data_IF_985087266920
#
_entry.id   IF_985087266920
#
_cell.length_a   1.000
_cell.length_b   1.000
_cell.length_c   1.000
_cell.angle_alpha   90.00
_cell.angle_beta   90.00
_cell.angle_gamma   90.00
#
_symmetry.space_group_name_H-M   'P 1'
#
loop_
_entity.id
_entity.type
_entity.pdbx_description
1 polymer ?
#
# COMPACT_ATOMS: atom_id res chain seq x y z
N UNK A 1 24.41 5.99 7.84
CA UNK A 1 24.37 4.85 8.35
C UNK A 1 23.45 3.99 7.38
N UNK A 2 23.66 2.29 7.73
CA UNK A 2 22.70 1.87 6.36
C UNK A 2 22.02 0.34 7.77
N UNK A 3 21.90 1.01 8.94
CA UNK A 3 21.09 -0.09 10.31
C UNK A 3 20.71 0.94 10.72
N UNK A 4 19.47 0.43 11.37
CA UNK A 4 18.50 0.78 12.40
C UNK A 4 18.23 0.24 13.95
N UNK A 5 18.42 0.76 14.61
CA UNK A 5 19.13 0.39 16.34
C UNK A 5 17.97 1.11 16.82
N UNK A 6 17.17 0.26 17.74
CA UNK A 6 16.40 0.67 18.70
C UNK A 6 17.34 1.14 19.78
N UNK A 7 17.32 1.66 20.74
CA UNK A 7 17.58 2.19 22.09
C UNK A 7 16.37 2.46 23.50
N UNK A 8 16.82 1.52 24.43
CA UNK A 8 16.47 0.93 25.18
C UNK A 8 17.14 1.45 26.70
N UNK A 9 17.16 1.85 27.80
CA UNK A 9 17.53 2.24 29.39
C UNK A 9 17.25 0.90 29.87
N UNK A 10 18.43 0.39 30.17
CA UNK A 10 18.01 -0.88 31.50
C UNK A 10 18.59 -0.62 32.69
N UNK A 11 18.01 -0.20 33.56
CA UNK A 11 18.30 0.04 34.86
C UNK A 11 19.43 -0.84 35.89
N UNK A 12 19.07 -2.34 35.58
CA UNK A 12 20.13 -3.02 36.23
C UNK A 12 21.50 -2.94 35.67
N UNK A 13 21.61 -2.55 34.52
CA UNK A 13 23.29 -2.58 33.93
C UNK A 13 23.84 -0.99 33.95
N UNK A 14 22.60 -0.45 34.52
CA UNK A 14 23.01 1.46 34.13
C UNK A 14 22.84 1.47 32.45
N UNK A 15 22.65 1.14 31.87
CA UNK A 15 23.06 0.72 30.50
C UNK A 15 22.15 1.25 29.34
N UNK A 16 22.57 1.62 28.28
CA UNK A 16 21.78 1.72 26.55
C UNK A 16 22.08 -0.02 26.19
N UNK A 17 20.80 -0.68 25.86
CA UNK A 17 21.03 -1.83 25.03
C UNK A 17 20.15 -1.50 24.01
N UNK A 18 19.89 -1.75 22.72
CA UNK A 18 19.71 -2.30 21.39
C UNK A 18 19.29 -2.71 20.55
N UNK A 19 18.10 -3.23 20.04
CA UNK A 19 18.23 -4.31 18.86
C UNK A 19 18.24 -3.53 17.91
N UNK A 20 18.80 -4.35 16.58
CA UNK A 20 18.61 -3.95 15.32
C UNK A 20 17.19 -4.50 14.62
N UNK A 21 16.95 -3.29 14.79
CA UNK A 21 15.61 -3.43 13.28
C UNK A 21 15.78 -3.54 12.53
N UNK A 22 16.52 -3.47 11.52
CA UNK A 22 17.08 -4.38 10.45
C UNK A 22 16.99 -5.49 9.79
N UNK A 23 17.16 -6.01 11.27
CA UNK A 23 17.94 -7.34 11.21
C UNK A 23 17.18 -8.38 10.32
N UNK A 24 15.60 -8.37 10.03
CA UNK A 24 14.82 -8.97 9.15
C UNK A 24 14.60 -8.77 7.98
N UNK A 25 14.99 -7.55 7.88
CA UNK A 25 14.98 -6.59 6.32
C UNK A 25 16.15 -5.87 5.77
N UNK A 26 17.39 -6.50 6.30
CA UNK A 26 18.87 -6.29 5.73
C UNK A 26 18.57 -5.88 4.03
N UNK A 27 18.39 -6.71 3.21
CA UNK A 27 17.76 -6.41 2.06
C UNK A 27 17.76 -4.89 1.64
N UNK A 28 16.79 -4.71 2.24
CA UNK A 28 16.52 -3.20 1.92
C UNK A 28 17.10 -2.39 2.25
N UNK A 29 18.35 -2.45 3.05
CA UNK A 29 19.35 -1.33 3.80
C UNK A 29 21.05 -1.70 2.89
N UNK A 30 21.27 -2.59 2.41
CA UNK A 30 21.99 -3.18 1.81
C UNK A 30 22.50 -2.40 0.51
N UNK A 31 23.59 -1.84 0.56
CA UNK A 31 24.18 -0.78 -0.98
C UNK A 31 23.54 0.77 -0.17
N UNK A 32 22.97 1.35 0.34
CA UNK A 32 22.34 2.54 0.57
C UNK A 32 22.73 3.03 2.08
N UNK A 33 22.22 4.55 2.15
CA UNK A 33 22.52 4.82 3.09
C UNK A 33 21.08 5.70 3.75
N UNK A 34 20.81 6.06 4.79
CA UNK A 34 19.45 6.76 5.64
C UNK A 34 19.91 8.10 5.60
N UNK A 35 19.26 9.02 4.77
CA UNK A 35 19.24 10.21 4.95
C UNK A 35 18.63 10.87 6.13
N UNK A 36 17.40 10.70 6.40
CA UNK A 36 16.30 11.15 7.17
C UNK A 36 15.91 10.32 8.03
N UNK A 37 15.32 10.29 9.02
CA UNK A 37 14.61 9.45 9.84
C UNK A 37 13.26 10.67 10.19
N UNK A 38 12.24 10.17 10.30
CA UNK A 38 10.63 10.41 11.25
C UNK A 38 10.34 9.47 12.20
N UNK A 39 9.33 10.18 12.97
CA UNK A 39 8.58 8.89 13.71
C UNK A 39 7.22 9.70 13.70
N UNK A 40 6.16 8.31 13.31
CA UNK A 40 4.49 8.55 13.69
C UNK A 40 4.09 7.28 14.36
N UNK A 41 3.73 8.37 15.84
CA UNK A 41 3.53 7.30 16.30
C UNK A 41 1.81 7.04 16.60
N UNK A 42 0.45 7.84 16.03
CA UNK A 42 -0.45 7.55 15.62
C UNK A 42 -1.16 7.43 14.29
N UNK A 43 -1.73 6.65 13.57
CA UNK A 43 -2.48 5.38 14.26
C UNK A 43 -1.63 4.47 14.40
N UNK A 44 -0.59 4.32 14.12
CA UNK A 44 0.33 2.84 13.39
C UNK A 44 1.70 2.61 13.98
N UNK A 45 2.25 3.72 14.69
CA UNK A 45 3.48 3.68 15.53
C UNK A 45 4.03 2.84 14.12
N UNK A 46 4.82 3.99 13.34
CA UNK A 46 5.65 4.03 12.01
C UNK A 46 6.92 4.79 12.28
N UNK A 47 7.91 4.09 11.91
CA UNK A 47 9.47 4.52 11.86
C UNK A 47 9.48 4.59 10.27
N UNK A 48 9.78 6.10 9.73
CA UNK A 48 10.15 6.30 8.70
C UNK A 48 11.70 6.48 8.20
N UNK A 49 12.28 6.15 7.05
CA UNK A 49 13.78 5.96 7.19
C UNK A 49 13.97 6.24 5.36
N UNK A 50 14.21 6.95 4.98
CA UNK A 50 14.94 7.72 3.70
C UNK A 50 15.83 6.94 3.48
N UNK A 51 15.97 6.84 2.24
CA UNK A 51 17.27 6.25 1.47
C UNK A 51 18.21 7.09 0.60
N UNK A 52 19.18 7.49 0.38
CA UNK A 52 20.11 8.26 -0.36
C UNK A 52 19.58 8.06 -2.47
N UNK A 53 18.69 7.23 -2.43
CA UNK A 53 18.01 7.40 -3.64
C UNK A 53 16.72 7.64 -3.64
N UNK A 54 16.21 8.08 -2.62
CA UNK A 54 14.52 8.43 -2.93
C UNK A 54 13.70 7.89 -2.78
N UNK A 55 14.00 6.66 -2.10
CA UNK A 55 12.99 5.20 -1.38
C UNK A 55 12.96 5.67 0.03
N UNK A 56 11.44 5.36 0.56
CA UNK A 56 11.10 5.60 2.12
C UNK A 56 11.11 4.19 2.47
N UNK A 57 12.04 3.48 3.44
CA UNK A 57 11.40 2.27 4.41
C UNK A 57 10.65 2.28 4.93
N UNK A 58 9.86 2.16 5.39
CA UNK A 58 8.68 2.06 6.70
C UNK A 58 8.49 0.56 7.96
N UNK A 59 8.51 0.98 8.72
CA UNK A 59 8.71 -0.17 9.97
C UNK A 59 7.52 0.46 10.85
N UNK A 60 6.28 -0.72 10.63
CA UNK A 60 5.39 -0.59 12.02
C UNK A 60 6.17 -1.28 12.72
N UNK A 61 6.22 -0.42 14.05
CA UNK A 61 7.02 -1.09 15.28
C UNK A 61 5.89 -0.83 16.89
N UNK A 62 5.47 -1.72 17.13
CA UNK A 62 5.28 -2.29 18.63
C UNK A 62 5.91 -3.24 19.38
N UNK A 63 6.85 -2.63 20.06
CA UNK A 63 7.69 -3.28 21.34
C UNK A 63 6.91 -4.17 22.30
N UNK A 64 5.67 -3.80 22.64
CA UNK A 64 5.09 -4.35 23.62
C UNK A 64 4.18 -6.21 23.35
N UNK A 65 3.87 -5.68 21.68
CA UNK A 65 3.57 -6.53 21.06
C UNK A 65 4.50 -7.38 19.83
N UNK A 66 5.48 -7.20 20.15
CA UNK A 66 6.65 -7.77 19.33
C UNK A 66 6.22 -7.56 17.78
N UNK A 67 6.05 -6.70 17.19
CA UNK A 67 5.74 -6.33 16.02
C UNK A 67 6.77 -5.39 15.39
N UNK A 68 7.29 -6.09 14.45
CA UNK A 68 8.19 -5.27 13.29
C UNK A 68 7.70 -5.67 11.99
N UNK A 69 7.70 -4.93 10.92
CA UNK A 69 6.71 -5.08 10.11
C UNK A 69 7.27 -3.94 8.96
N UNK A 70 8.45 -4.06 8.41
CA UNK A 70 8.99 -2.93 7.27
C UNK A 70 8.67 -3.64 5.72
N UNK A 71 8.17 -2.60 5.07
CA UNK A 71 7.99 -2.62 3.79
C UNK A 71 8.61 -1.09 3.17
N UNK A 72 8.83 -1.51 1.53
CA UNK A 72 9.52 -0.21 0.83
C UNK A 72 7.77 0.31 0.60
N UNK A 73 8.41 2.00 0.58
CA UNK A 73 7.61 3.02 -0.33
C UNK A 73 8.33 3.72 -1.59
N UNK A 74 7.69 3.74 -2.20
CA UNK A 74 8.15 3.93 -3.43
C UNK A 74 7.27 4.88 -4.22
N UNK A 75 7.02 6.13 -5.08
CA UNK A 75 6.55 6.51 -5.69
C UNK A 75 7.39 6.69 -6.92
N UNK A 76 6.68 5.81 -8.21
CA UNK A 76 7.49 5.97 -9.46
C UNK A 76 7.26 7.10 -9.96
N UNK A 77 8.45 7.08 -10.81
CA UNK A 77 9.38 8.73 -11.79
C UNK A 77 9.55 9.70 -10.68
N UNK A 78 9.46 9.40 -9.39
CA UNK A 78 9.32 10.67 -8.29
C UNK A 78 10.38 10.18 -7.09
N UNK A 79 11.41 11.37 -6.81
CA UNK A 79 12.46 11.32 -5.68
C UNK A 79 11.54 11.69 -4.64
N UNK A 80 11.63 11.13 -3.05
CA UNK A 80 11.56 11.38 -1.72
C UNK A 80 13.06 12.34 -1.60
N UNK A 81 12.35 13.76 -1.41
CA UNK A 81 13.53 14.66 -1.12
C UNK A 81 14.05 14.49 0.59
N UNK A 82 13.05 15.24 1.55
CA UNK A 82 12.66 15.39 2.66
C UNK A 82 11.07 14.63 3.49
N UNK A 83 11.56 14.58 4.30
CA UNK A 83 9.78 14.05 5.54
C UNK A 83 10.25 14.94 6.81
N UNK A 84 8.91 15.20 6.82
CA UNK A 84 8.23 15.45 8.17
C UNK A 84 7.19 14.92 8.75
N UNK A 85 7.10 14.67 10.20
CA UNK A 85 5.54 14.31 10.79
C UNK A 85 5.18 15.41 11.50
N UNK A 86 4.07 15.47 11.56
CA UNK A 86 3.49 16.86 12.14
C UNK A 86 2.02 16.12 12.32
N UNK A 87 1.97 16.38 14.05
CA UNK A 87 0.74 16.12 14.50
C UNK A 87 -0.59 16.71 14.48
N UNK A 88 -1.93 16.06 13.98
CA UNK A 88 -2.41 16.77 13.36
C UNK A 88 -3.89 16.54 14.13
N UNK A 89 -4.32 17.23 15.31
CA UNK A 89 -5.75 16.21 16.12
C UNK A 89 -5.50 15.30 16.60
N UNK A 90 -5.59 14.01 16.67
CA UNK A 90 -5.49 13.00 17.16
C UNK A 90 -4.55 12.03 16.12
N UNK A 91 -3.55 12.63 14.88
CA UNK A 91 -3.03 11.46 14.39
C UNK A 91 -1.92 12.25 14.24
N UNK A 92 -0.60 11.76 13.42
CA UNK A 92 0.23 12.08 13.00
C UNK A 92 0.30 12.36 11.50
N UNK A 93 0.61 12.92 10.84
CA UNK A 93 0.32 13.01 9.61
C UNK A 93 1.61 13.35 8.75
N UNK A 94 1.84 12.32 8.03
CA UNK A 94 3.37 12.58 7.30
C UNK A 94 3.08 13.67 6.08
N UNK A 95 4.08 14.64 5.80
CA UNK A 95 4.69 15.38 5.04
C UNK A 95 5.36 14.62 4.01
N UNK A 96 5.96 15.19 3.23
CA UNK A 96 6.92 14.33 1.89
C UNK A 96 7.07 15.30 0.87
N UNK A 97 8.53 16.03 0.79
CA UNK A 97 9.12 16.98 -0.13
C UNK A 97 9.39 15.88 -1.43
N UNK A 98 8.75 16.40 -2.48
CA UNK A 98 9.06 15.36 -3.45
C UNK A 98 9.55 15.86 -4.80
N UNK A 99 10.44 15.46 -5.20
CA UNK A 99 11.09 15.95 -6.78
C UNK A 99 10.10 15.12 -7.82
N UNK A 100 9.40 15.49 -9.09
CA UNK A 100 9.13 14.62 -10.03
C UNK A 100 9.01 15.35 -11.51
N UNK A 101 8.99 14.26 -12.70
CA UNK A 101 9.09 14.92 -13.66
C UNK A 101 7.18 15.38 -14.20
N UNK A 102 7.53 16.54 -14.50
CA UNK A 102 5.86 16.71 -15.23
C UNK A 102 6.14 17.06 -16.61
N UNK A 103 5.36 16.75 -17.90
CA UNK A 103 5.65 16.78 -18.89
C UNK A 103 6.69 17.21 -19.72
N UNK A 104 7.93 16.73 -19.24
CA UNK A 104 9.44 16.85 -19.46
C UNK A 104 10.18 18.43 -18.45
N UNK A 105 9.58 18.63 -17.71
CA UNK A 105 9.99 19.76 -16.48
C UNK A 105 10.05 18.99 -15.22
N UNK A 106 11.29 19.03 -14.37
CA UNK A 106 11.38 18.43 -12.95
C UNK A 106 10.75 19.80 -12.24
N UNK A 107 9.74 19.40 -11.23
CA UNK A 107 8.92 20.12 -10.15
C UNK A 107 9.19 19.19 -9.02
N UNK A 108 9.10 20.32 -8.15
CA UNK A 108 8.96 20.13 -6.46
C UNK A 108 7.40 20.55 -5.75
N UNK A 109 6.93 18.92 -4.91
CA UNK A 109 5.46 19.23 -4.82
C UNK A 109 6.22 18.51 -2.77
N UNK A 110 4.80 18.92 -2.23
CA UNK A 110 4.61 19.32 -1.00
C UNK A 110 3.03 18.42 -0.99
N UNK A 111 3.83 17.18 -0.43
CA UNK A 111 2.33 15.76 -0.31
C UNK A 111 2.11 15.62 1.71
N UNK A 112 0.97 15.56 1.64
CA UNK A 112 0.33 15.52 2.56
C UNK A 112 -0.06 14.11 2.67
N UNK A 113 0.08 12.97 3.41
CA UNK A 113 -0.22 11.87 3.53
C UNK A 113 -2.01 11.68 3.83
N UNK A 114 -2.77 11.46 3.19
CA UNK A 114 -4.60 11.27 3.67
C UNK A 114 -4.79 10.31 4.57
N UNK A 115 -5.66 10.82 5.59
CA UNK A 115 -5.93 9.58 6.62
C UNK A 115 -6.50 8.39 5.74
N UNK A 116 -6.24 7.34 6.50
CA UNK A 116 -6.88 5.91 5.82
C UNK A 116 -8.31 5.29 6.34
N UNK A 117 -9.01 5.97 7.37
CA UNK A 117 -10.48 6.13 7.68
C UNK A 117 -11.46 6.88 6.78
N UNK A 118 -11.72 5.83 5.74
CA UNK A 118 -12.82 5.83 5.13
C UNK A 118 -14.22 5.36 5.53
N UNK A 119 -15.56 5.54 6.01
CA UNK A 119 -16.61 5.09 6.28
C UNK A 119 -17.04 4.36 4.51
N UNK A 120 -17.00 5.33 3.57
CA UNK A 120 -17.50 5.03 2.42
C UNK A 120 -16.35 4.95 1.12
N UNK A 121 -16.64 3.88 0.15
CA UNK A 121 -15.68 3.64 -0.76
C UNK A 121 -15.29 5.22 -1.31
N UNK A 122 -16.24 6.12 -1.69
CA UNK A 122 -16.25 7.47 -2.41
C UNK A 122 -15.49 8.55 -1.94
N UNK A 123 -14.70 7.89 -0.53
CA UNK A 123 -13.80 8.91 0.26
C UNK A 123 -12.33 8.38 0.17
N UNK A 124 -12.04 7.16 -0.48
CA UNK A 124 -10.62 6.98 -0.67
C UNK A 124 -10.26 7.70 -1.28
N UNK A 125 -8.63 7.77 -0.99
CA UNK A 125 -7.59 8.41 -1.46
C UNK A 125 -6.72 8.10 -1.77
N UNK A 126 -6.66 6.49 -2.21
CA UNK A 126 -5.80 5.68 -2.34
C UNK A 126 -4.55 5.89 -3.84
N UNK A 127 -4.22 7.33 -3.71
CA UNK A 127 -3.72 7.45 -5.13
C UNK A 127 -2.29 8.44 -4.64
N UNK A 128 -1.49 8.33 -5.73
CA UNK A 128 -0.20 9.13 -5.49
C UNK A 128 -0.17 10.54 -6.53
N UNK A 129 0.23 11.60 -6.06
CA UNK A 129 0.16 13.15 -6.20
C UNK A 129 -1.79 13.11 -6.14
N UNK A 130 -2.61 13.13 -5.45
CA UNK A 130 -3.53 12.96 -5.80
C UNK A 130 -4.31 14.56 -5.73
N UNK A 131 -5.26 14.62 -6.54
CA UNK A 131 -6.26 15.95 -6.47
C UNK A 131 -7.77 15.31 -5.84
N UNK A 132 -8.54 16.40 -5.17
CA UNK A 132 -9.54 16.04 -4.76
C UNK A 132 -10.69 17.09 -5.63
N UNK A 133 -11.61 16.44 -5.96
CA UNK A 133 -12.80 17.34 -6.31
C UNK A 133 -14.09 16.55 -5.32
N UNK A 134 -14.89 18.31 -5.08
CA UNK A 134 -15.88 17.88 -3.84
C UNK A 134 -17.28 18.60 -4.73
N UNK A 135 -18.14 18.78 -5.01
CA UNK A 135 -18.94 19.55 -5.98
C UNK A 135 -20.25 19.32 -6.67
N UNK A 136 -20.88 20.13 -7.56
CA UNK A 136 -21.89 19.96 -8.50
C UNK A 136 -21.00 18.77 -9.28
N UNK A 137 -21.90 17.79 -9.62
CA UNK A 137 -21.82 16.80 -10.93
C UNK A 137 -21.06 17.41 -12.02
N UNK A 138 -20.06 16.39 -12.10
CA UNK A 138 -20.13 17.51 -13.90
C UNK A 138 -18.87 16.26 -14.55
N UNK A 139 -18.55 16.32 -15.41
CA UNK A 139 -17.55 15.18 -16.05
C UNK A 139 -16.47 15.49 -16.23
N UNK A 140 -15.88 17.55 -16.23
CA UNK A 140 -14.64 17.72 -16.83
C UNK A 140 -14.11 18.00 -15.20
N UNK A 141 -13.03 17.60 -14.56
CA UNK A 141 -12.42 18.13 -13.71
C UNK A 141 -10.95 18.69 -14.10
N UNK A 142 -10.66 19.96 -13.69
CA UNK A 142 -9.64 20.22 -13.61
C UNK A 142 -9.02 21.32 -12.86
N UNK A 143 -7.47 21.66 -12.71
CA UNK A 143 -6.76 21.88 -11.57
C UNK A 143 -5.58 20.73 -11.46
N UNK A 144 -5.27 20.14 -12.56
CA UNK A 144 -4.49 19.01 -12.46
C UNK A 144 -2.83 18.95 -13.06
N UNK A 145 -2.50 20.34 -13.42
CA UNK A 145 -1.21 20.88 -14.09
C UNK A 145 -0.42 20.04 -13.30
N UNK A 146 0.24 19.47 -12.47
CA UNK A 146 0.74 18.81 -11.37
C UNK A 146 1.12 17.46 -12.72
N UNK A 147 -0.10 17.15 -13.16
CA UNK A 147 -0.07 15.89 -13.54
C UNK A 147 -0.31 15.95 -15.21
N UNK A 148 0.17 16.76 -15.75
CA UNK A 148 -0.12 17.15 -17.10
C UNK A 148 1.01 16.26 -18.39
N UNK A 149 -0.09 15.61 -19.03
CA UNK A 149 0.18 14.65 -19.69
C UNK A 149 0.64 12.81 -19.22
N UNK A 150 0.00 12.97 -18.18
CA UNK A 150 0.31 11.80 -17.45
C UNK A 150 -1.17 11.04 -17.52
N UNK A 151 -1.27 9.55 -17.65
CA UNK A 151 -1.97 8.60 -17.58
C UNK A 151 -2.80 8.48 -15.68
N UNK A 152 -3.71 8.71 -15.76
CA UNK A 152 -4.23 8.91 -14.38
C UNK A 152 -5.52 7.93 -14.19
N UNK A 153 -5.59 7.55 -12.70
CA UNK A 153 -6.94 6.77 -12.77
C UNK A 153 -7.64 7.49 -11.31
N UNK A 154 -8.67 7.87 -11.90
CA UNK A 154 -9.67 8.10 -11.00
C UNK A 154 -10.84 7.33 -9.91
N UNK A 155 -10.99 7.78 -8.60
CA UNK A 155 -12.48 7.04 -8.25
C UNK A 155 -13.29 8.21 -7.85
N UNK A 156 -14.50 8.29 -8.74
CA UNK A 156 -15.58 8.85 -9.14
C UNK A 156 -17.01 8.42 -8.53
N UNK A 157 -17.17 8.91 -7.17
CA UNK A 157 -18.52 8.83 -6.88
C UNK A 157 -18.61 6.99 -6.31
N UNK A 158 -16.89 6.86 -5.83
CA UNK A 158 -17.20 5.36 -5.32
C UNK A 158 -16.94 4.42 -6.47
N UNK A 159 -16.45 4.95 -7.41
CA UNK A 159 -16.35 4.12 -9.06
C UNK A 159 -14.65 4.49 -9.39
N UNK A 160 -14.05 3.24 -10.10
CA UNK A 160 -12.71 3.36 -10.33
C UNK A 160 -12.83 3.82 -11.98
N UNK A 161 -12.13 4.91 -12.61
CA UNK A 161 -12.32 5.23 -13.78
C UNK A 161 -10.80 5.33 -14.10
N UNK A 162 -10.24 3.93 -14.99
CA UNK A 162 -8.67 3.95 -15.48
C UNK A 162 -8.56 4.81 -17.00
N UNK A 163 -7.02 5.33 -16.97
CA UNK A 163 -6.84 5.41 -18.38
C UNK A 163 -7.10 6.79 -18.94
N UNK A 164 -7.04 7.65 -17.47
CA UNK A 164 -7.87 9.26 -17.97
C UNK A 164 -6.49 9.68 -18.42
N UNK A 165 -6.19 10.61 -19.65
CA UNK A 165 -5.10 11.39 -20.04
C UNK A 165 -5.08 13.01 -19.61
N UNK A 166 -4.37 13.41 -18.45
CA UNK A 166 -4.48 14.66 -18.09
C UNK A 166 -4.09 15.52 -19.92
N UNK A 167 -4.73 16.27 -20.08
CA UNK A 167 -4.37 17.28 -21.39
C UNK A 167 -5.21 19.10 -20.77
N UNK A 168 -3.70 19.87 -20.73
CA UNK A 168 -4.36 21.16 -20.26
C UNK A 168 -5.12 21.01 -18.84
N UNK A 169 -4.49 21.13 -18.22
CA UNK A 169 -4.68 20.79 -16.38
C UNK A 169 -5.93 20.02 -16.29
N UNK A 170 -6.62 19.02 -17.22
CA UNK A 170 -8.26 18.48 -17.33
C UNK A 170 -8.05 17.24 -17.65
N UNK A 171 -8.96 16.50 -16.93
CA UNK A 171 -9.67 15.23 -17.59
C UNK A 171 -11.20 15.46 -17.74
N UNK A 172 -11.57 15.02 -18.97
CA UNK A 172 -13.14 14.28 -19.00
C UNK A 172 -13.60 12.68 -18.19
N UNK A 173 -14.16 12.58 -17.28
CA UNK A 173 -14.56 11.62 -17.12
C UNK A 173 -15.88 11.20 -17.99
N UNK A 174 -16.48 9.83 -17.86
CA UNK A 174 -17.26 9.19 -18.82
C UNK A 174 -18.78 9.85 -18.71
N UNK A 175 -19.10 9.81 -17.53
CA UNK A 175 -20.33 10.56 -16.45
C UNK A 175 -19.90 11.31 -15.59
N UNK A 176 -21.22 12.28 -15.16
CA UNK A 176 -20.66 13.11 -14.47
C UNK A 176 -20.78 13.10 -12.59
N UNK A 177 -19.34 13.34 -12.31
CA UNK A 177 -19.38 12.93 -10.72
C UNK A 177 -19.37 14.06 -9.76
N UNK A 178 -19.73 13.87 -8.54
CA UNK A 178 -19.94 14.79 -7.55
C UNK A 178 -18.74 15.33 -6.64
N UNK A 179 -18.01 13.98 -6.36
CA UNK A 179 -17.09 13.41 -5.43
C UNK A 179 -15.91 12.43 -6.30
N UNK A 180 -14.57 13.15 -6.64
CA UNK A 180 -13.38 13.07 -7.43
C UNK A 180 -12.22 12.42 -6.76
N UNK A 181 -11.51 11.89 -6.25
CA UNK A 181 -10.41 11.15 -6.13
C UNK A 181 -9.44 11.01 -7.59
N UNK A 182 -8.24 11.95 -8.28
CA UNK A 182 -7.82 11.67 -9.22
C UNK A 182 -5.76 11.97 -9.31
N UNK A 183 -5.50 10.81 -9.56
CA UNK A 183 -4.06 10.83 -9.21
C UNK A 183 -3.44 9.66 -10.20
N UNK A 184 -2.31 9.52 -9.32
CA UNK A 184 -1.07 8.95 -10.44
C UNK A 184 -1.82 7.21 -9.48
N UNK A 185 -2.58 5.84 -10.38
CA UNK A 185 -2.67 4.46 -9.52
C UNK A 185 -1.19 4.08 -9.32
N UNK A 186 -0.84 3.56 -8.25
CA UNK A 186 -0.13 2.30 -8.00
C UNK A 186 -0.32 0.96 -7.62
N UNK A 187 0.63 0.17 -7.69
CA UNK A 187 0.16 -1.60 -7.11
C UNK A 187 0.74 -1.39 -5.78
N UNK A 188 -0.49 -1.99 -4.39
CA UNK A 188 0.13 -2.81 -3.59
C UNK A 188 0.51 -3.42 -3.70
N UNK A 189 1.57 -4.31 -3.52
CA UNK A 189 1.80 -5.79 -3.92
C UNK A 189 2.05 -6.15 -2.15
N UNK A 190 1.87 -7.44 -2.38
CA UNK A 190 2.17 -8.40 -0.65
C UNK A 190 2.33 -9.63 -0.88
N UNK A 191 3.61 -10.65 -0.90
CA UNK A 191 3.53 -11.60 -0.88
C UNK A 191 3.87 -12.28 0.40
N UNK A 192 3.38 -13.64 0.50
CA UNK A 192 3.73 -14.11 1.66
C UNK A 192 4.78 -14.86 1.87
N UNK A 193 5.81 -14.89 2.76
CA UNK A 193 6.97 -15.86 2.95
C UNK A 193 6.49 -17.56 2.65
N UNK A 194 7.98 -18.28 2.19
CA UNK A 194 7.49 -19.55 1.28
C UNK A 194 6.88 -20.55 3.30
N UNK A 195 5.76 -21.12 2.48
CA UNK A 195 5.26 -21.80 3.63
C UNK A 195 6.23 -22.97 4.28
N UNK A 196 6.52 -22.91 5.37
CA UNK A 196 7.93 -24.02 5.98
C UNK A 196 6.88 -24.39 7.17
N UNK A 197 6.18 -25.72 6.65
CA UNK A 197 5.85 -26.52 7.90
C UNK A 197 6.97 -27.03 8.36
N UNK A 198 6.82 -26.80 10.25
CA UNK A 198 7.91 -27.49 10.73
C UNK A 198 8.07 -28.73 11.70
N UNK A 199 8.06 -29.74 10.03
CA UNK A 199 8.09 -31.19 10.40
C UNK A 199 9.41 -31.19 9.13
N UNK A 200 10.05 -32.11 10.18
CA UNK A 200 11.63 -32.17 9.58
C UNK A 200 12.20 -32.60 7.99
N UNK A 201 11.00 -32.76 7.14
CA UNK A 201 11.24 -33.02 5.92
C UNK A 201 10.67 -32.05 5.34
N UNK A 202 10.08 -30.83 5.01
CA UNK A 202 9.15 -29.84 3.89
C UNK A 202 9.61 -29.28 3.40
N UNK A 203 11.14 -28.91 3.66
CA UNK A 203 12.20 -28.13 2.86
C UNK A 203 12.69 -29.20 1.71
N UNK A 204 12.41 -28.81 0.82
CA UNK A 204 12.66 -29.07 -0.58
C UNK A 204 11.64 -30.16 -1.63
N UNK A 205 10.34 -30.33 -0.97
CA UNK A 205 9.48 -30.62 -1.33
C UNK A 205 8.61 -29.87 -2.48
N UNK A 206 7.83 -30.26 -3.01
CA UNK A 206 6.80 -29.39 -3.72
C UNK A 206 5.38 -29.12 -3.07
N UNK A 207 4.86 -28.15 -3.17
CA UNK A 207 3.77 -27.39 -2.51
C UNK A 207 2.62 -27.21 -3.21
N UNK A 208 1.54 -27.82 -2.96
CA UNK A 208 0.44 -27.63 -3.94
C UNK A 208 -1.01 -26.84 -2.63
N UNK A 209 -0.67 -25.44 -3.22
CA UNK A 209 -1.80 -24.47 -2.58
C UNK A 209 -3.34 -24.90 -3.41
N UNK A 210 -3.97 -25.44 -2.97
CA UNK A 210 -5.29 -25.59 -3.76
C UNK A 210 -5.97 -24.21 -3.37
N UNK A 211 -6.45 -24.39 -2.15
CA UNK A 211 -7.51 -23.38 -1.53
C UNK A 211 -6.69 -22.07 -1.02
N UNK A 212 -7.04 -21.05 -0.53
CA UNK A 212 -6.89 -19.86 0.23
C UNK A 212 -7.99 -18.58 0.87
N UNK A 213 -8.48 -19.27 1.89
CA UNK A 213 -9.47 -18.25 3.17
C UNK A 213 -9.00 -17.03 3.43
N UNK A 214 -9.02 -15.57 2.31
CA UNK A 214 -8.59 -14.32 2.76
C UNK A 214 -10.05 -13.84 3.78
N UNK A 215 -9.18 -13.26 4.65
CA UNK A 215 -9.98 -12.05 5.85
C UNK A 215 -9.81 -10.93 5.27
N UNK A 216 -11.14 -10.15 5.35
CA UNK A 216 -11.35 -8.45 4.85
C UNK A 216 -11.52 -7.75 5.56
N UNK A 217 -11.38 -6.56 6.06
CA UNK A 217 -12.07 -5.68 6.90
C UNK A 217 -12.56 -4.05 5.76
N UNK A 218 -13.20 -3.95 6.03
CA UNK A 218 -14.18 -2.91 5.07
C UNK A 218 -13.12 -2.60 4.00
N UNK A 219 -12.87 -3.79 2.84
CA UNK A 219 -12.17 -3.64 1.70
C UNK A 219 -13.19 -3.73 0.84
N UNK A 220 -12.22 -3.39 -0.47
CA UNK A 220 -13.13 -3.52 -1.70
C UNK A 220 -11.92 -3.57 -3.06
N UNK A 221 -12.18 -4.45 -3.87
CA UNK A 221 -10.87 -5.31 -4.62
C UNK A 221 -9.87 -6.03 -4.69
N UNK A 222 -8.86 -6.09 -5.18
CA UNK A 222 -7.36 -6.57 -4.81
C UNK A 222 -7.68 -7.66 -6.09
N UNK A 223 -6.42 -8.37 -5.69
CA UNK A 223 -6.12 -9.09 -6.87
C UNK A 223 -5.39 -10.69 -6.22
N UNK A 224 -5.59 -11.47 -6.07
CA UNK A 224 -5.33 -13.17 -5.67
C UNK A 224 -4.74 -13.97 -6.74
N UNK A 225 -3.10 -14.67 -6.30
CA UNK A 225 -2.73 -15.53 -7.17
C UNK A 225 -1.33 -16.45 -6.45
N UNK A 226 -0.86 -17.22 -7.29
CA UNK A 226 0.64 -17.99 -7.02
C UNK A 226 1.70 -17.20 -7.10
N UNK A 227 1.53 -16.12 -7.93
CA UNK A 227 2.53 -15.01 -8.43
C UNK A 227 2.20 -13.81 -9.25
N UNK A 228 2.86 -12.60 -9.56
CA UNK A 228 2.86 -11.28 -10.08
C UNK A 228 1.86 -11.68 -10.88
N UNK A 229 2.32 -12.58 -12.21
CA UNK A 229 1.93 -12.75 -13.31
C UNK A 229 0.13 -13.52 -13.37
N UNK A 230 0.20 -14.51 -12.57
CA UNK A 230 -1.12 -15.36 -12.60
C UNK A 230 -1.91 -14.88 -11.55
N UNK A 231 -2.90 -13.57 -11.66
CA UNK A 231 -3.56 -13.26 -10.35
C UNK A 231 -5.12 -13.50 -11.12
N UNK A 232 -5.49 -13.69 -10.10
CA UNK A 232 -7.20 -13.86 -10.38
C UNK A 232 -8.10 -12.00 -9.65
N UNK A 233 -8.58 -11.73 -10.45
CA UNK A 233 -9.85 -10.65 -9.63
C UNK A 233 -10.71 -10.99 -8.89
N UNK A 234 -10.38 -10.37 -7.17
CA UNK A 234 -11.46 -10.85 -6.15
C UNK A 234 -12.50 -10.26 -6.75
N UNK A 235 -13.80 -10.17 -7.23
CA UNK A 235 -14.65 -9.65 -7.74
C UNK A 235 -15.88 -9.16 -6.38
N UNK A 236 -16.03 -7.62 -6.21
CA UNK A 236 -16.08 -7.42 -5.29
C UNK A 236 -18.03 -7.62 -4.86
N UNK A 237 -18.29 -7.76 -6.34
CA UNK A 237 -20.00 -6.87 -6.22
C UNK A 237 -20.82 -8.82 -6.19
N UNK A 238 -21.57 -8.76 -4.83
CA UNK A 238 -22.94 -9.68 -5.13
C UNK A 238 -24.28 -9.06 -5.44
N UNK A 239 -24.24 -10.29 -5.51
CA UNK A 239 -26.00 -10.16 -6.04
C UNK A 239 -27.07 -9.50 -6.39
N UNK A 240 -27.29 -9.18 -4.93
CA UNK A 240 -28.13 -8.04 -4.02
C UNK A 240 -27.29 -6.81 -3.90
N UNK A 241 -26.16 -6.23 -4.40
CA UNK A 241 -25.91 -4.49 -4.79
C UNK A 241 -26.47 -3.95 -5.76
N UNK A 242 -27.07 -4.80 -6.43
CA UNK A 242 -28.24 -3.87 -7.58
C UNK A 242 -27.25 -3.29 -8.33
N UNK A 243 -27.33 -1.68 -8.88
CA UNK A 243 -26.89 -1.23 -9.60
C UNK A 243 -26.09 0.32 -9.12
N UNK A 244 -26.25 0.43 -7.46
CA UNK A 244 -25.58 1.47 -7.00
C UNK A 244 -24.08 1.08 -6.83
N UNK A 245 -23.34 2.15 -5.83
CA UNK A 245 -22.23 1.65 -5.07
C UNK A 245 -21.77 0.99 -4.39
N UNK A 246 -20.95 0.15 -4.35
CA UNK A 246 -20.63 -0.95 -4.23
C UNK A 246 -19.53 -0.95 -2.87
N UNK A 247 -20.07 -0.53 -1.67
CA UNK A 247 -19.63 -0.47 -0.22
C UNK A 247 -18.84 -1.32 -0.01
N UNK A 248 -17.87 -1.02 0.66
CA UNK A 248 -17.10 -1.15 1.89
C UNK A 248 -17.26 -2.46 2.76
N UNK A 249 -16.59 -3.70 2.59
CA UNK A 249 -17.49 -5.18 3.69
C UNK A 249 -16.10 -5.46 4.60
N UNK A 250 -16.58 -5.77 5.70
CA UNK A 250 -15.91 -6.67 6.37
C UNK A 250 -16.48 -8.53 5.87
N UNK A 251 -15.45 -9.68 5.18
CA UNK A 251 -16.02 -10.69 4.87
C UNK A 251 -14.82 -11.81 4.61
N UNK A 252 -15.18 -13.11 4.85
CA UNK A 252 -13.82 -14.02 4.63
C UNK A 252 -14.32 -14.17 2.93
N UNK A 253 -12.91 -14.84 2.23
CA UNK A 253 -13.58 -15.31 1.04
C UNK A 253 -12.60 -16.27 0.44
N UNK A 254 -13.19 -17.51 -0.24
CA UNK A 254 -12.47 -18.52 -0.45
C UNK A 254 -12.19 -18.76 -1.64
N UNK A 255 -10.61 -19.12 -2.37
CA UNK A 255 -10.51 -19.10 -3.52
C UNK A 255 -10.00 -20.36 -3.60
N UNK A 256 -10.24 -20.46 -4.61
CA UNK A 256 -9.83 -21.93 -5.07
C UNK A 256 -8.43 -21.63 -6.82
N UNK A 257 -7.01 -22.48 -6.53
CA UNK A 257 -6.46 -22.49 -7.52
C UNK A 257 -6.14 -23.36 -8.60
N UNK A 258 -6.10 -23.32 -9.56
CA UNK A 258 -6.02 -24.83 -10.14
C UNK A 258 -4.97 -25.45 -9.74
N UNK A 259 -4.18 -26.95 -9.76
CA UNK A 259 -3.76 -27.25 -8.94
C UNK A 259 -2.25 -27.27 -9.78
N UNK A 260 -1.21 -27.00 -9.01
CA UNK A 260 -0.35 -26.37 -9.38
C UNK A 260 0.88 -26.90 -7.99
N UNK A 261 1.94 -27.30 -8.67
CA UNK A 261 2.93 -27.59 -7.44
C UNK A 261 3.96 -26.68 -7.57
N UNK A 262 4.56 -26.30 -6.41
CA UNK A 262 5.41 -24.85 -6.43
C UNK A 262 6.19 -25.07 -4.95
N UNK A 263 7.55 -25.01 -5.42
CA UNK A 263 8.54 -24.93 -4.41
C UNK A 263 8.35 -24.02 -2.86
N UNK A 264 7.52 -23.04 -3.33
CA UNK A 264 7.61 -21.88 -1.91
C UNK A 264 6.16 -22.43 -1.42
N UNK A 265 5.19 -22.43 -2.10
CA UNK A 265 3.86 -22.35 -1.88
C UNK A 265 3.47 -21.31 -1.33
N UNK A 266 4.11 -20.06 -2.09
CA UNK A 266 3.66 -18.63 -1.67
C UNK A 266 2.33 -18.05 -2.42
N UNK A 267 1.78 -16.80 -1.65
CA UNK A 267 0.50 -16.53 -2.04
C UNK A 267 1.06 -14.89 -2.55
N UNK A 268 0.10 -14.44 -3.44
CA UNK A 268 0.63 -13.19 -3.59
C UNK A 268 -0.76 -12.57 -4.15
N UNK A 269 -1.13 -11.08 -3.62
CA UNK A 269 -1.73 -10.33 -3.51
C UNK A 269 -1.46 -8.79 -3.50
N UNK A 270 -2.22 -8.49 -4.95
CA UNK A 270 -2.11 -6.98 -5.67
C UNK A 270 -3.03 -6.09 -5.41
N UNK A 271 -3.35 -4.36 -5.23
CA UNK A 271 -4.25 -4.19 -5.16
C UNK A 271 -3.87 -3.18 -6.37
N UNK A 272 -4.60 -2.81 -7.22
CA UNK A 272 -4.03 -1.69 -8.28
C UNK A 272 -5.42 -0.37 -8.05
N UNK A 273 -5.93 -0.76 -7.93
CA UNK A 273 -7.19 0.25 -7.80
C UNK A 273 -7.53 1.23 -6.49
N UNK A 274 -7.69 2.29 -6.73
CA UNK A 274 -7.59 3.29 -5.66
C UNK A 274 -8.86 3.14 -4.61
N UNK A 275 -8.78 1.95 -4.04
CA UNK A 275 -9.69 1.35 -2.98
C UNK A 275 -8.67 0.81 -1.50
N UNK A 276 -9.92 1.41 -1.06
CA UNK A 276 -9.04 0.29 0.61
C UNK A 276 -9.04 -1.28 0.62
N UNK A 277 -7.87 -1.29 0.88
CA UNK A 277 -7.86 -3.18 1.66
C UNK A 277 -7.16 -2.74 2.82
N UNK A 278 -7.88 -3.53 3.89
CA UNK A 278 -7.11 -4.06 4.66
C UNK A 278 -7.02 -5.73 5.06
N UNK A 279 -5.73 -6.45 4.89
CA UNK A 279 -6.34 -7.81 4.86
C UNK A 279 -5.73 -8.23 6.56
N UNK A 280 -7.14 -8.64 7.19
CA UNK A 280 -6.38 -9.44 8.45
C UNK A 280 -6.20 -10.78 8.47
N UNK A 281 -6.50 -11.25 7.35
CA UNK A 281 -5.64 -13.27 7.57
C UNK A 281 -5.55 -13.65 6.12
N UNK A 282 -4.45 -14.54 6.15
CA UNK A 282 -4.62 -14.98 4.35
C UNK A 282 -4.22 -16.89 5.60
N UNK A 283 -5.00 -17.52 5.13
CA UNK A 283 -4.95 -19.12 5.74
C UNK A 283 -4.97 -20.11 4.37
N UNK A 284 -3.67 -20.48 3.95
CA UNK A 284 -3.73 -21.70 2.87
C UNK A 284 -4.18 -22.63 3.25
N UNK A 285 -4.54 -23.36 2.36
CA UNK A 285 -4.84 -25.34 2.14
C UNK A 285 -3.54 -25.76 1.57
N UNK A 286 -2.76 -26.22 2.31
CA UNK A 286 -1.61 -26.75 1.83
C UNK A 286 -1.04 -28.18 1.79
N UNK A 287 -1.13 -28.98 0.48
CA UNK A 287 -0.69 -30.36 0.42
C UNK A 287 0.62 -30.53 0.14
N UNK A 288 1.29 -31.23 0.82
CA UNK A 288 2.24 -31.80 0.03
C UNK A 288 3.01 -33.43 -0.70
N UNK A 289 3.90 -33.45 -1.62
CA UNK A 289 3.73 -34.60 -1.73
C UNK A 289 5.14 -34.61 -2.76
#
# INVERSE_FOLDING_TARGET
GSRIRDIAYTFETDSYTGSDLSILAQHLFEGYTITEMTYAQEPYSQVLALRNDGHMMVCTYHREHQVTAWYEWEIPNTTIKSMAVISEGQQDVLYVGVETTVNGSIEQYLLRLHEINWQVAEDARCLDLAAAYDGTATTRICGLRHLEGETVTALADGNVVNNLTVTNGCVTLPYAASKVSIGRGYNCDLQTLPIDLNEAAVRGDYKSVNTVVLSFLDSRGGWIGQDASNLVEIKPRYDADGYDSIQLRTYEKKFVFPPGWTENGQIYFRQTDPLPVTILAISPEVSIG
#
